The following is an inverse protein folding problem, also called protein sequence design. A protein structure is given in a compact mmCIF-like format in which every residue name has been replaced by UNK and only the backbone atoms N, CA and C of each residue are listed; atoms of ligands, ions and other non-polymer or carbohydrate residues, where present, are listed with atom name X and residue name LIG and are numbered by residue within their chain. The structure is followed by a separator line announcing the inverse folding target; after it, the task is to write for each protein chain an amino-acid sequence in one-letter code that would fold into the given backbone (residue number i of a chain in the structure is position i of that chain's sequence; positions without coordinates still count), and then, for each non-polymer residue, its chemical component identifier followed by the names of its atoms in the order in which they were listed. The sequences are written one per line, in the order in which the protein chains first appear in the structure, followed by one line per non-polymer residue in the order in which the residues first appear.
data_IF_812516276903
#
_entry.id   IF_812516276903
#
_cell.length_a   1.000
_cell.length_b   1.000
_cell.length_c   1.000
_cell.angle_alpha   90.00
_cell.angle_beta   90.00
_cell.angle_gamma   90.00
#
_symmetry.space_group_name_H-M   'P 1'
#
loop_
_entity.id
_entity.type
_entity.pdbx_description
1 polymer ?
#
# COMPACT_ATOMS: atom_id res chain seq x y z
N UNK A 1 -26.69 43.61 -65.55
CA UNK A 1 -27.22 42.75 -64.73
C UNK A 1 -27.37 43.17 -63.13
N UNK A 2 -28.05 43.89 -62.70
CA UNK A 2 -29.17 43.91 -62.02
C UNK A 2 -29.18 43.72 -60.15
N UNK A 3 -28.60 44.20 -59.96
CA UNK A 3 -28.59 44.38 -58.30
C UNK A 3 -30.21 45.61 -58.21
N UNK A 4 -30.70 44.74 -57.90
CA UNK A 4 -32.14 45.70 -57.45
C UNK A 4 -33.00 44.37 -56.98
N UNK A 5 -33.40 44.56 -56.11
CA UNK A 5 -34.32 43.93 -54.93
C UNK A 5 -34.40 42.96 -54.45
N UNK A 6 -33.41 42.69 -53.35
CA UNK A 6 -33.62 42.18 -52.09
C UNK A 6 -33.52 43.01 -50.48
N UNK A 7 -34.75 43.65 -50.03
CA UNK A 7 -34.06 44.51 -48.65
C UNK A 7 -34.92 44.48 -47.73
N UNK A 8 -35.58 43.10 -47.43
CA UNK A 8 -36.61 42.64 -46.67
C UNK A 8 -36.52 41.37 -45.70
N UNK A 9 -35.45 40.72 -45.63
CA UNK A 9 -35.36 39.78 -45.26
C UNK A 9 -33.56 39.43 -44.75
N UNK A 10 -32.85 40.30 -44.65
CA UNK A 10 -32.29 39.99 -43.89
C UNK A 10 -31.22 39.70 -42.29
N UNK A 11 -32.54 39.87 -41.19
CA UNK A 11 -31.98 39.64 -40.39
C UNK A 11 -32.11 38.35 -39.83
N UNK A 12 -32.24 37.34 -40.08
CA UNK A 12 -32.30 35.73 -39.56
C UNK A 12 -31.06 35.69 -38.93
N UNK A 13 -31.29 34.87 -37.95
CA UNK A 13 -30.43 34.48 -37.15
C UNK A 13 -29.37 33.58 -37.67
N UNK A 14 -29.98 33.10 -38.85
CA UNK A 14 -28.95 32.06 -39.90
C UNK A 14 -28.29 32.79 -41.12
N UNK A 15 -28.21 34.24 -41.29
CA UNK A 15 -27.60 34.82 -41.68
C UNK A 15 -26.16 35.49 -40.62
N UNK A 16 -26.61 35.91 -39.64
CA UNK A 16 -25.59 36.73 -38.85
C UNK A 16 -24.50 34.84 -38.82
N UNK A 17 -24.76 34.24 -38.39
CA UNK A 17 -24.34 32.73 -38.20
C UNK A 17 -23.42 32.29 -39.80
N UNK A 18 -23.64 32.94 -40.80
CA UNK A 18 -23.16 32.43 -42.30
C UNK A 18 -21.94 33.43 -42.81
N UNK A 19 -22.04 34.82 -41.96
CA UNK A 19 -20.56 35.48 -41.99
C UNK A 19 -19.43 35.21 -41.90
N UNK A 20 -18.54 35.11 -42.72
CA UNK A 20 -17.42 34.30 -43.05
C UNK A 20 -16.57 35.83 -43.49
N UNK A 21 -15.23 36.64 -42.56
CA UNK A 21 -14.65 37.51 -42.94
C UNK A 21 -13.40 37.27 -43.64
N UNK A 22 -13.14 37.49 -44.28
CA UNK A 22 -11.44 36.95 -45.10
C UNK A 22 -10.58 37.58 -44.10
N UNK A 23 -9.57 36.55 -43.98
CA UNK A 23 -8.21 36.63 -43.06
C UNK A 23 -7.16 36.72 -43.88
N UNK A 24 -6.11 37.82 -43.29
CA UNK A 24 -5.05 38.12 -43.73
C UNK A 24 -4.31 37.10 -43.62
N UNK A 25 -3.05 37.11 -44.07
CA UNK A 25 -2.21 35.58 -44.27
C UNK A 25 -1.22 35.89 -42.89
N UNK A 26 -1.40 36.79 -42.11
CA UNK A 26 -0.81 36.96 -40.94
C UNK A 26 -1.65 36.13 -39.69
N UNK A 27 -2.52 36.05 -39.71
CA UNK A 27 -3.30 35.27 -38.51
C UNK A 27 -4.44 36.14 -38.27
N UNK A 28 -4.72 37.35 -38.59
CA UNK A 28 -5.96 38.12 -38.29
C UNK A 28 -7.01 38.38 -39.12
N UNK A 29 -8.74 38.87 -38.74
CA UNK A 29 -9.22 39.43 -39.77
C UNK A 29 -9.02 40.48 -40.53
N UNK A 30 -9.44 40.76 -41.63
CA UNK A 30 -9.76 42.33 -41.86
C UNK A 30 -10.42 42.98 -41.58
N UNK A 31 -9.67 43.86 -40.49
CA UNK A 31 -10.26 44.89 -39.92
C UNK A 31 -11.32 45.85 -40.69
N UNK A 32 -11.47 46.09 -42.03
CA UNK A 32 -12.09 47.09 -42.65
C UNK A 32 -13.27 46.26 -42.82
N UNK A 33 -13.15 45.17 -43.59
CA UNK A 33 -14.68 44.26 -43.90
C UNK A 33 -15.27 44.30 -42.23
N UNK A 34 -15.07 43.99 -41.59
CA UNK A 34 -15.42 43.82 -39.99
C UNK A 34 -16.01 45.04 -39.97
N UNK A 35 -15.13 45.92 -39.77
CA UNK A 35 -16.55 47.81 -39.70
C UNK A 35 -17.31 48.05 -40.54
N UNK A 36 -16.87 47.56 -42.13
CA UNK A 36 -18.12 47.81 -42.48
C UNK A 36 -19.12 47.38 -42.46
N UNK A 37 -19.06 45.73 -42.25
CA UNK A 37 -20.19 45.11 -41.58
C UNK A 37 -20.54 45.45 -40.32
N UNK A 38 -20.71 45.87 -39.57
CA UNK A 38 -21.23 46.37 -38.13
C UNK A 38 -21.57 47.38 -38.39
N UNK A 39 -21.07 48.52 -39.23
CA UNK A 39 -22.11 49.76 -39.39
C UNK A 39 -23.13 49.21 -40.24
N UNK A 40 -23.41 48.43 -41.34
CA UNK A 40 -24.59 48.35 -41.89
C UNK A 40 -25.19 47.38 -40.98
N UNK A 41 -24.90 46.39 -40.01
CA UNK A 41 -25.51 45.95 -39.22
C UNK A 41 -26.55 47.12 -37.68
N UNK A 42 -25.33 47.70 -37.49
CA UNK A 42 -26.13 48.93 -36.73
C UNK A 42 -27.60 49.72 -37.67
N UNK A 43 -26.74 50.26 -38.83
CA UNK A 43 -28.21 50.77 -39.55
C UNK A 43 -29.08 50.09 -39.78
N UNK A 44 -29.27 48.89 -40.26
CA UNK A 44 -30.42 47.90 -40.12
C UNK A 44 -31.72 48.09 -38.76
N UNK A 45 -30.44 48.19 -37.14
CA UNK A 45 -30.96 47.34 -36.31
C UNK A 45 -32.06 48.83 -36.22
N UNK A 46 -31.04 50.29 -36.32
CA UNK A 46 -31.84 51.45 -36.31
C UNK A 46 -33.16 51.65 -37.04
N UNK A 47 -33.30 51.05 -38.27
CA UNK A 47 -34.11 50.96 -39.44
C UNK A 47 -35.45 50.30 -38.84
N UNK A 48 -35.24 49.13 -38.17
CA UNK A 48 -36.75 47.69 -37.67
C UNK A 48 -36.69 48.56 -36.08
N UNK A 49 -36.07 49.48 -35.75
CA UNK A 49 -36.61 50.11 -34.15
C UNK A 49 -37.61 50.90 -34.55
N UNK A 50 -37.92 51.60 -36.01
CA UNK A 50 -38.21 52.93 -36.17
C UNK A 50 -39.81 52.30 -37.12
N UNK A 51 -40.10 50.67 -37.19
CA UNK A 51 -40.79 50.53 -37.63
C UNK A 51 -41.95 49.14 -36.66
N UNK A 52 -41.69 49.88 -35.17
CA UNK A 52 -42.80 48.91 -33.90
C UNK A 52 -43.60 50.39 -34.04
N UNK A 53 -44.73 50.39 -34.67
CA UNK A 53 -45.96 51.60 -34.42
C UNK A 53 -46.72 51.34 -32.81
N UNK A 54 -46.23 52.44 -32.12
CA UNK A 54 -46.97 53.00 -30.82
C UNK A 54 -48.37 52.65 -31.03
N UNK A 55 -49.07 51.13 -31.02
CA UNK A 55 -50.64 51.16 -31.08
C UNK A 55 -51.16 51.77 -29.32
N UNK A 56 -51.56 53.11 -29.20
CA UNK A 56 -51.13 53.62 -27.76
C UNK A 56 -53.00 53.58 -27.81
N UNK A 57 -53.83 52.84 -27.99
CA UNK A 57 -55.12 53.00 -27.69
C UNK A 57 -55.58 51.49 -27.35
N UNK A 58 -56.47 51.64 -26.20
CA UNK A 58 -56.95 50.43 -25.28
C UNK A 58 -55.96 49.31 -24.94
N UNK A 59 -55.23 49.89 -23.73
CA UNK A 59 -54.99 48.51 -22.75
C UNK A 59 -55.24 49.37 -21.19
N UNK A 60 -56.06 50.22 -21.33
CA UNK A 60 -56.47 50.63 -19.82
C UNK A 60 -56.08 49.58 -18.85
N UNK A 61 -56.61 48.08 -19.19
CA UNK A 61 -56.67 46.92 -17.90
C UNK A 61 -55.37 45.91 -17.75
N UNK A 62 -54.80 46.50 -18.36
CA UNK A 62 -53.22 46.33 -18.90
C UNK A 62 -52.23 46.44 -17.42
N UNK A 63 -52.58 47.68 -16.73
CA UNK A 63 -51.74 48.75 -15.84
C UNK A 63 -52.20 47.57 -14.32
N UNK A 64 -52.48 46.66 -14.39
CA UNK A 64 -52.57 45.77 -12.68
C UNK A 64 -51.12 45.68 -12.27
N UNK A 65 -50.51 46.35 -11.51
CA UNK A 65 -49.00 46.41 -10.94
C UNK A 65 -49.16 44.98 -10.05
N UNK A 66 -50.10 44.94 -9.27
CA UNK A 66 -50.00 43.97 -8.41
C UNK A 66 -50.70 42.49 -9.20
N UNK A 67 -50.94 42.00 -10.11
CA UNK A 67 -51.29 40.90 -10.74
C UNK A 67 -50.02 40.62 -11.79
N UNK A 68 -49.74 41.64 -11.99
CA UNK A 68 -48.30 41.42 -12.39
C UNK A 68 -46.98 41.27 -11.55
N UNK A 69 -47.08 41.74 -10.33
CA UNK A 69 -46.24 41.44 -9.20
C UNK A 69 -46.50 40.26 -8.87
N UNK A 70 -47.58 39.70 -8.76
CA UNK A 70 -48.24 38.49 -8.54
C UNK A 70 -47.70 37.07 -9.51
N UNK A 71 -47.92 37.40 -10.88
CA UNK A 71 -47.47 36.73 -11.87
C UNK A 71 -46.30 36.24 -11.95
N UNK A 72 -45.48 37.67 -11.66
CA UNK A 72 -43.75 37.03 -11.66
C UNK A 72 -43.09 36.60 -9.80
N UNK A 73 -43.67 36.49 -8.99
CA UNK A 73 -43.87 36.21 -7.77
C UNK A 73 -44.35 34.27 -8.04
N UNK A 74 -45.05 34.22 -8.74
CA UNK A 74 -45.49 32.43 -8.92
C UNK A 74 -44.68 32.22 -10.06
N UNK A 75 -43.82 33.09 -10.69
CA UNK A 75 -43.09 32.59 -11.93
C UNK A 75 -41.99 32.29 -11.29
N UNK A 76 -41.00 32.91 -10.36
CA UNK A 76 -40.20 33.24 -9.25
C UNK A 76 -40.16 32.14 -8.61
N UNK A 77 -41.75 31.41 -8.08
CA UNK A 77 -41.36 30.24 -7.18
C UNK A 77 -41.58 28.96 -7.42
N UNK A 78 -42.21 28.71 -9.01
CA UNK A 78 -42.15 27.88 -9.69
C UNK A 78 -40.69 27.71 -10.34
N UNK A 79 -39.59 28.47 -10.44
CA UNK A 79 -38.41 28.32 -11.27
C UNK A 79 -37.24 27.85 -9.61
N UNK A 80 -37.96 28.54 -8.31
CA UNK A 80 -36.93 28.00 -7.16
C UNK A 80 -37.46 26.65 -6.84
N UNK A 81 -38.40 26.28 -7.25
CA UNK A 81 -39.33 24.62 -7.16
C UNK A 81 -38.22 23.97 -8.23
N UNK A 82 -38.36 24.20 -9.44
CA UNK A 82 -37.56 23.35 -10.35
C UNK A 82 -36.51 23.81 -10.29
N UNK A 83 -35.80 24.36 -9.79
CA UNK A 83 -34.18 24.74 -9.20
C UNK A 83 -33.61 23.76 -8.12
N UNK A 84 -34.36 23.47 -7.28
CA UNK A 84 -34.48 22.81 -5.76
C UNK A 84 -34.08 21.25 -6.22
N UNK A 85 -35.75 20.98 -7.10
CA UNK A 85 -35.87 19.46 -7.85
C UNK A 85 -34.39 19.09 -8.79
N UNK A 86 -34.34 20.14 -9.54
CA UNK A 86 -33.00 19.65 -10.33
C UNK A 86 -31.51 19.78 -9.53
N UNK A 87 -31.43 20.37 -8.81
CA UNK A 87 -30.59 19.81 -7.90
C UNK A 87 -30.23 18.68 -6.78
N UNK A 88 -31.84 18.54 -6.15
CA UNK A 88 -31.83 17.63 -5.25
C UNK A 88 -31.24 16.16 -6.93
N UNK A 89 -32.40 16.19 -7.65
CA UNK A 89 -31.94 15.00 -8.81
C UNK A 89 -30.04 14.79 -9.22
N UNK A 90 -29.82 16.18 -9.44
CA UNK A 90 -28.17 15.68 -9.61
C UNK A 90 -27.23 15.47 -8.51
N UNK A 91 -27.64 16.18 -7.28
CA UNK A 91 -27.02 15.28 -5.90
C UNK A 91 -27.43 13.69 -6.11
N UNK A 92 -28.63 13.28 -5.95
CA UNK A 92 -28.91 11.77 -5.89
C UNK A 92 -27.81 11.12 -6.60
N UNK A 93 -27.82 11.64 -8.04
CA UNK A 93 -26.67 11.25 -9.03
C UNK A 93 -25.30 11.06 -8.79
N UNK A 94 -24.66 12.24 -7.88
CA UNK A 94 -23.45 12.01 -8.13
C UNK A 94 -23.62 11.27 -6.59
N UNK A 95 -24.47 11.52 -5.65
CA UNK A 95 -24.30 10.49 -4.38
C UNK A 95 -24.45 8.55 -4.99
N UNK A 96 -24.80 8.35 -5.93
CA UNK A 96 -25.34 6.92 -6.84
C UNK A 96 -23.80 6.57 -7.43
N UNK A 97 -23.45 7.59 -8.22
CA UNK A 97 -22.08 7.83 -9.22
C UNK A 97 -21.18 7.29 -8.18
N UNK A 98 -20.78 8.31 -6.87
CA UNK A 98 -19.97 8.11 -5.85
C UNK A 98 -19.51 6.60 -5.31
N UNK A 99 -20.99 6.54 -5.07
CA UNK A 99 -21.45 4.70 -4.35
C UNK A 99 -20.60 3.88 -5.00
N UNK A 100 -21.16 3.87 -6.12
CA UNK A 100 -21.09 3.03 -7.59
C UNK A 100 -19.09 3.14 -7.69
N UNK A 101 -18.62 3.86 -7.49
CA UNK A 101 -17.29 3.98 -7.53
C UNK A 101 -16.62 3.47 -6.56
N UNK A 102 -17.15 3.69 -4.91
CA UNK A 102 -16.37 3.48 -3.86
C UNK A 102 -16.89 1.85 -3.75
N UNK A 103 -17.61 1.65 -4.14
CA UNK A 103 -17.94 -0.50 -4.46
C UNK A 103 -16.90 -1.07 -5.02
N UNK A 104 -16.59 -0.29 -6.49
CA UNK A 104 -15.64 -0.96 -7.31
C UNK A 104 -14.55 -0.70 -6.87
N UNK A 105 -13.54 0.47 -6.20
CA UNK A 105 -12.66 0.24 -5.85
C UNK A 105 -12.84 -0.53 -3.92
N UNK A 106 -13.74 -0.95 -3.65
CA UNK A 106 -13.35 -1.80 -2.95
C UNK A 106 -13.13 -3.34 -3.24
N UNK A 107 -13.99 -3.48 -4.70
CA UNK A 107 -13.80 -4.85 -4.63
C UNK A 107 -12.05 -4.69 -5.21
N UNK A 108 -12.28 -4.41 -6.21
CA UNK A 108 -10.47 -4.16 -6.72
C UNK A 108 -9.34 -4.30 -5.95
N UNK A 109 -9.51 -3.19 -4.24
CA UNK A 109 -8.70 -3.44 -3.22
C UNK A 109 -9.12 -5.19 -2.55
N UNK A 110 -9.97 -5.83 -2.36
CA UNK A 110 -10.34 -6.94 -2.31
C UNK A 110 -9.46 -7.96 -2.88
N UNK A 111 -9.70 -7.84 -4.30
CA UNK A 111 -9.29 -8.39 -4.88
C UNK A 111 -7.51 -8.86 -5.13
N UNK A 112 -7.11 -7.28 -4.91
CA UNK A 112 -5.89 -7.28 -4.88
C UNK A 112 -5.31 -7.85 -3.45
N UNK A 113 -5.87 -7.69 -2.51
CA UNK A 113 -5.54 -8.21 -1.23
C UNK A 113 -5.63 -9.64 -0.92
N UNK A 114 -6.43 -10.06 -1.73
CA UNK A 114 -6.84 -11.41 -2.17
C UNK A 114 -5.55 -12.00 -2.75
N UNK A 115 -4.80 -11.56 -3.89
CA UNK A 115 -3.35 -11.90 -4.76
C UNK A 115 -2.77 -11.60 -3.74
N UNK A 116 -2.16 -10.84 -3.53
CA UNK A 116 -1.12 -10.45 -2.04
C UNK A 116 -0.78 -11.69 -1.36
N UNK A 117 -2.06 -12.42 -0.88
CA UNK A 117 -2.49 -13.26 0.34
C UNK A 117 -1.98 -14.34 -0.42
N UNK A 118 -2.41 -14.87 -1.70
CA UNK A 118 -2.24 -15.99 -2.54
C UNK A 118 -0.53 -15.83 -2.74
N UNK A 119 0.17 -14.94 -3.36
CA UNK A 119 1.46 -14.67 -3.28
C UNK A 119 2.05 -14.85 -2.50
N UNK A 120 1.95 -14.27 -1.21
CA UNK A 120 2.62 -15.19 0.12
C UNK A 120 2.51 -15.91 0.53
N UNK A 121 1.39 -16.98 -0.09
CA UNK A 121 1.20 -18.19 0.57
C UNK A 121 2.07 -19.22 -0.69
N UNK A 122 2.21 -19.12 -1.49
CA UNK A 122 3.04 -19.56 -2.61
C UNK A 122 4.39 -19.41 -2.02
N UNK A 123 5.01 -18.28 -2.01
CA UNK A 123 6.34 -17.91 -1.18
C UNK A 123 6.61 -18.88 -0.10
N UNK A 124 5.87 -18.65 0.66
CA UNK A 124 6.19 -19.83 1.95
C UNK A 124 6.19 -21.07 1.82
N UNK A 125 5.43 -21.74 0.66
CA UNK A 125 5.08 -22.71 0.33
C UNK A 125 6.77 -23.11 -0.10
N UNK A 126 7.26 -22.67 -1.20
CA UNK A 126 8.53 -22.69 -2.12
C UNK A 126 9.65 -22.59 -0.63
N UNK A 127 9.44 -21.74 0.07
CA UNK A 127 10.51 -21.24 1.08
C UNK A 127 10.43 -23.14 1.99
N UNK A 128 9.33 -23.32 2.76
CA UNK A 128 9.25 -24.75 3.22
C UNK A 128 9.97 -25.90 2.46
N UNK A 129 9.53 -25.90 1.28
CA UNK A 129 9.82 -27.17 0.18
C UNK A 129 11.86 -26.95 0.33
N UNK A 130 12.19 -25.47 0.24
CA UNK A 130 13.76 -25.01 0.09
C UNK A 130 14.09 -26.24 1.48
N UNK A 131 13.70 -25.55 2.56
CA UNK A 131 14.46 -26.51 4.24
C UNK A 131 14.26 -27.89 4.05
N UNK A 132 12.88 -28.55 3.94
CA UNK A 132 12.44 -29.33 3.89
C UNK A 132 13.58 -30.37 2.91
N UNK A 133 14.07 -29.74 1.68
CA UNK A 133 15.31 -30.39 0.85
C UNK A 133 16.21 -30.40 1.52
N UNK A 134 16.88 -29.19 2.26
CA UNK A 134 18.04 -29.12 3.27
C UNK A 134 17.91 -29.91 4.08
N UNK A 135 16.71 -29.62 4.77
CA UNK A 135 16.80 -30.95 6.05
C UNK A 135 17.07 -32.31 5.63
N UNK A 136 16.76 -32.80 4.48
CA UNK A 136 17.04 -33.98 3.69
C UNK A 136 18.35 -34.12 3.73
N UNK A 137 18.92 -33.34 3.21
CA UNK A 137 20.38 -33.38 2.69
C UNK A 137 21.21 -33.49 4.17
N UNK A 138 20.91 -32.97 4.45
CA UNK A 138 21.68 -32.99 6.23
C UNK A 138 21.38 -33.91 6.77
N UNK A 139 19.94 -34.58 7.26
CA UNK A 139 20.23 -36.05 7.65
C UNK A 139 20.72 -37.24 6.55
N UNK A 140 20.63 -37.65 5.36
CA UNK A 140 21.85 -38.12 4.47
C UNK A 140 23.15 -37.83 4.84
N UNK A 141 23.35 -36.90 4.97
CA UNK A 141 24.95 -36.58 5.33
C UNK A 141 25.56 -37.28 6.91
N UNK A 142 24.41 -36.86 7.53
CA UNK A 142 24.58 -37.13 8.94
C UNK A 142 24.34 -38.77 9.02
N UNK A 143 23.40 -39.63 8.19
CA UNK A 143 23.50 -40.97 8.26
C UNK A 143 24.71 -41.63 7.61
N UNK A 144 24.91 -40.78 6.35
CA UNK A 144 26.87 -40.88 5.64
C UNK A 144 28.11 -41.60 6.53
N UNK A 145 27.70 -40.45 7.68
CA UNK A 145 28.83 -40.10 8.43
C UNK A 145 28.70 -41.03 9.75
N UNK A 146 27.64 -41.17 10.35
CA UNK A 146 27.75 -42.11 11.22
C UNK A 146 27.97 -43.57 10.56
N UNK A 147 27.46 -43.53 9.31
CA UNK A 147 28.06 -45.01 8.73
C UNK A 147 29.31 -45.21 8.42
N UNK A 148 30.15 -44.30 8.03
CA UNK A 148 32.00 -44.11 7.99
C UNK A 148 32.01 -44.54 9.32
N UNK A 149 31.65 -43.75 10.55
CA UNK A 149 31.62 -44.05 12.03
C UNK A 149 32.12 -45.63 12.81
N UNK A 150 30.65 -45.80 12.33
CA UNK A 150 30.60 -47.41 12.50
C UNK A 150 31.38 -48.27 11.72
N UNK A 151 31.76 -47.91 10.21
CA UNK A 151 32.63 -49.09 9.76
C UNK A 151 33.96 -48.61 10.36
N UNK A 152 34.32 -47.68 10.41
CA UNK A 152 35.94 -47.47 11.26
C UNK A 152 35.98 -48.20 12.94
N UNK A 153 34.54 -47.95 13.75
CA UNK A 153 35.04 -48.75 15.00
C UNK A 153 34.59 -50.37 14.76
N UNK A 154 34.23 -50.58 13.45
CA UNK A 154 34.46 -52.33 13.31
C UNK A 154 35.30 -52.69 13.04
N UNK A 155 36.10 -51.75 11.93
CA UNK A 155 37.69 -52.07 11.90
C UNK A 155 38.39 -52.20 12.64
N UNK A 156 38.23 -51.18 13.92
CA UNK A 156 38.98 -51.16 15.31
C UNK A 156 39.08 -52.34 15.95
N UNK A 157 37.87 -53.01 16.25
CA UNK A 157 37.32 -53.95 17.00
C UNK A 157 38.27 -54.83 15.92
N UNK A 158 37.96 -55.10 14.68
CA UNK A 158 38.30 -56.76 14.18
C UNK A 158 40.38 -56.84 14.43
N UNK A 159 41.02 -55.14 14.28
CA UNK A 159 41.79 -55.09 14.55
C UNK A 159 42.57 -55.40 15.91
N UNK A 160 41.29 -54.92 17.04
CA UNK A 160 41.90 -55.20 18.44
C UNK A 160 42.03 -57.16 18.46
N UNK A 161 40.95 -57.35 18.06
CA UNK A 161 41.04 -59.18 17.97
C UNK A 161 41.92 -59.75 17.33
N UNK A 162 42.36 -59.28 16.47
CA UNK A 162 43.43 -59.76 15.82
C UNK A 162 44.85 -59.60 16.82
N UNK A 163 44.96 -58.49 17.18
CA UNK A 163 46.11 -58.44 18.07
C UNK A 163 46.20 -58.95 19.32
N UNK A 164 45.25 -59.23 19.97
CA UNK A 164 44.60 -60.14 21.06
C UNK A 164 45.08 -61.70 20.65
N UNK A 165 44.49 -61.91 19.76
CA UNK A 165 44.77 -63.03 18.93
C UNK A 165 46.11 -63.52 18.71
N UNK A 166 46.66 -62.38 18.43
CA UNK A 166 48.85 -62.46 18.31
C UNK A 166 49.32 -62.51 19.80
N UNK A 167 49.22 -61.91 20.41
CA UNK A 167 48.81 -61.89 21.87
C UNK A 167 48.67 -63.22 22.88
N UNK A 168 47.59 -63.98 22.36
CA UNK A 168 47.55 -65.17 22.38
C UNK A 168 47.82 -66.55 22.15
N UNK A 169 47.78 -65.93 20.96
CA UNK A 169 48.87 -67.34 19.99
C UNK A 169 50.55 -67.44 20.14
N UNK A 170 50.73 -66.09 20.38
CA UNK A 170 52.56 -66.03 21.10
C UNK A 170 52.44 -66.11 22.53
N UNK A 171 52.77 -67.57 22.65
CA UNK A 171 53.21 -68.07 23.84
C UNK A 171 54.56 -67.33 24.07
N UNK A 172 55.04 -66.14 23.97
CA UNK A 172 55.54 -65.26 24.75
C UNK A 172 55.06 -65.76 26.02
N UNK A 173 55.37 -66.40 26.56
CA UNK A 173 56.23 -66.60 28.08
C UNK A 173 57.03 -65.56 28.01
N UNK A 174 56.22 -64.08 28.76
CA UNK A 174 56.97 -63.44 29.39
C UNK A 174 57.18 -63.81 30.31
N UNK A 175 58.55 -64.61 30.52
CA UNK A 175 59.22 -64.45 31.73
C UNK A 175 59.50 -63.49 32.57
N UNK A 176 58.65 -62.20 32.43
CA UNK A 176 58.73 -61.31 33.74
C UNK A 176 58.43 -61.58 34.72
N UNK A 177 57.80 -62.79 35.16
CA UNK A 177 57.91 -63.21 36.13
C UNK A 177 59.30 -63.77 36.97
N UNK A 178 60.57 -63.77 36.25
CA UNK A 178 61.53 -63.88 36.83
C UNK A 178 62.72 -62.73 37.35
N UNK A 179 62.54 -61.65 35.96
CA UNK A 179 63.02 -60.62 36.47
C UNK A 179 62.72 -59.88 38.05
N UNK A 180 61.57 -59.77 37.88
CA UNK A 180 61.21 -59.20 38.74
C UNK A 180 60.84 -59.40 40.30
N UNK A 181 61.42 -60.83 40.84
CA UNK A 181 61.80 -61.34 41.71
C UNK A 181 63.47 -60.87 42.35
N UNK A 182 64.34 -60.43 41.10
CA UNK A 182 65.40 -59.96 41.14
C UNK A 182 65.55 -58.52 41.83
N UNK A 183 64.44 -57.65 41.31
CA UNK A 183 64.20 -56.70 41.14
C UNK A 183 64.16 -55.83 42.80
N UNK A 184 63.08 -56.75 43.38
CA UNK A 184 62.62 -56.59 44.44
C UNK A 184 64.00 -56.56 45.96
N UNK A 185 65.01 -57.34 45.93
CA UNK A 185 66.07 -57.14 46.89
C UNK A 185 67.12 -55.68 47.18
N UNK A 186 66.41 -55.10 45.69
CA UNK A 186 67.86 -53.49 45.65
C UNK A 186 66.77 -52.42 45.66
N UNK A 187 65.48 -52.31 46.11
CA UNK A 187 64.87 -51.24 46.17
C UNK A 187 64.43 -50.65 47.52
N UNK A 188 65.19 -50.96 48.70
CA UNK A 188 64.97 -50.40 49.89
C UNK A 188 65.74 -49.23 50.63
N UNK A 189 66.65 -48.50 49.42
CA UNK A 189 66.95 -47.24 49.20
C UNK A 189 66.64 -46.34 48.96
N UNK A 190 65.51 -45.75 48.17
CA UNK A 190 65.34 -44.39 47.84
C UNK A 190 64.36 -44.22 48.19
N UNK A 191 64.00 -43.43 48.95
CA UNK A 191 63.30 -42.58 50.00
C UNK A 191 62.11 -41.45 49.25
N UNK A 192 61.05 -41.04 49.76
CA UNK A 192 60.09 -40.72 49.00
C UNK A 192 60.56 -38.96 48.68
N UNK A 193 61.24 -38.65 47.45
CA UNK A 193 61.42 -37.29 47.13
C UNK A 193 60.89 -37.19 45.71
N UNK A 194 59.71 -36.76 45.45
CA UNK A 194 59.26 -36.67 43.73
C UNK A 194 57.91 -36.51 43.79
N UNK A 195 57.65 -35.92 45.34
CA UNK A 195 56.06 -35.10 45.14
C UNK A 195 56.38 -33.44 45.95
N UNK A 196 56.62 -32.65 45.36
CA UNK A 196 56.87 -31.36 45.43
C UNK A 196 57.12 -30.79 44.17
N UNK A 197 56.55 -29.46 43.97
CA UNK A 197 56.88 -29.39 42.98
C UNK A 197 55.98 -29.22 41.61
N UNK A 198 54.90 -28.50 41.16
CA UNK A 198 54.67 -27.82 40.35
C UNK A 198 52.85 -27.39 40.67
N UNK A 199 52.72 -26.57 41.85
CA UNK A 199 51.27 -25.56 41.78
C UNK A 199 52.37 -24.63 41.21
N UNK A 200 52.15 -23.81 39.64
CA UNK A 200 51.95 -22.73 39.10
C UNK A 200 51.66 -22.12 37.62
N UNK A 201 50.87 -21.94 37.16
CA UNK A 201 50.86 -20.57 35.93
C UNK A 201 49.48 -22.00 34.61
N UNK A 202 48.43 -21.49 34.99
CA UNK A 202 47.82 -21.28 34.03
C UNK A 202 47.59 -20.44 33.71
N UNK A 203 48.91 -20.22 32.60
CA UNK A 203 48.86 -18.67 31.57
C UNK A 203 48.06 -18.79 30.31
N UNK A 204 47.03 -19.14 29.88
CA UNK A 204 46.05 -18.38 28.79
C UNK A 204 47.11 -17.79 27.52
N UNK A 205 47.47 -18.84 26.77
CA UNK A 205 48.26 -18.50 25.88
C UNK A 205 47.68 -19.58 24.31
N UNK A 206 46.95 -18.20 23.53
CA UNK A 206 46.46 -18.52 22.30
C UNK A 206 47.66 -18.94 21.29
N UNK A 207 47.74 -20.37 20.69
CA UNK A 207 48.12 -21.29 19.55
C UNK A 207 47.80 -20.20 17.98
N UNK A 208 48.57 -19.84 17.74
CA UNK A 208 48.63 -19.72 16.19
C UNK A 208 49.14 -20.47 15.64
N UNK A 209 48.23 -21.34 15.23
CA UNK A 209 48.92 -22.43 14.48
C UNK A 209 49.26 -22.19 12.90
N UNK A 210 50.14 -22.02 12.74
CA UNK A 210 50.92 -21.79 10.99
C UNK A 210 51.44 -23.31 10.47
N UNK A 211 50.78 -23.59 9.65
CA UNK A 211 51.20 -24.05 8.51
C UNK A 211 51.95 -25.56 8.95
N UNK A 212 50.57 -26.53 8.11
CA UNK A 212 51.10 -27.68 7.19
C UNK A 212 50.08 -27.59 6.22
N UNK A 213 50.87 -27.56 5.06
CA UNK A 213 50.54 -27.39 3.38
C UNK A 213 49.72 -28.63 3.17
N UNK A 214 48.73 -28.40 2.78
CA UNK A 214 48.10 -29.76 1.35
C UNK A 214 47.13 -29.05 0.66
N UNK A 215 47.79 -28.88 -1.01
CA UNK A 215 47.30 -27.98 -1.82
C UNK A 215 45.80 -28.58 -2.29
N UNK A 216 44.90 -27.87 -2.28
CA UNK A 216 43.78 -28.01 -3.01
C UNK A 216 43.30 -26.60 -3.70
N UNK A 217 42.90 -25.95 -4.44
CA UNK A 217 42.34 -25.14 -5.47
C UNK A 217 40.94 -24.99 -5.18
N UNK A 218 40.56 -24.05 -4.23
CA UNK A 218 39.49 -23.35 -3.93
C UNK A 218 39.64 -21.91 -4.23
N UNK A 219 38.88 -21.16 -5.50
CA UNK A 219 38.89 -20.24 -5.97
C UNK A 219 38.22 -19.20 -5.41
N UNK A 220 37.98 -18.17 -5.06
CA UNK A 220 37.57 -17.01 -4.63
C UNK A 220 36.37 -16.70 -5.73
N UNK A 221 34.87 -17.10 -4.99
CA UNK A 221 33.62 -16.65 -5.14
C UNK A 221 33.36 -15.56 -4.13
N UNK A 222 33.70 -14.05 -5.00
CA UNK A 222 33.06 -12.88 -4.60
C UNK A 222 31.34 -12.52 -4.29
N UNK A 223 31.09 -12.28 -3.26
CA UNK A 223 29.52 -12.02 -3.54
C UNK A 223 29.49 -10.35 -3.56
N UNK A 224 29.72 -9.74 -5.13
CA UNK A 224 29.69 -8.73 -5.33
C UNK A 224 28.93 -8.85 -6.89
N UNK A 225 27.71 -8.55 -7.40
CA UNK A 225 27.06 -8.15 -8.26
C UNK A 225 25.94 -9.67 -8.37
N UNK A 226 24.99 -9.80 -8.07
CA UNK A 226 23.65 -10.30 -7.94
C UNK A 226 22.59 -9.63 -7.84
N UNK A 227 22.86 -8.17 -8.61
CA UNK A 227 21.84 -7.32 -8.79
C UNK A 227 21.70 -7.27 -10.11
N UNK A 228 21.18 -8.13 -11.48
CA UNK A 228 20.78 -7.64 -12.31
C UNK A 228 20.31 -8.91 -13.23
N UNK A 229 19.39 -9.43 -12.93
CA UNK A 229 18.51 -10.40 -13.45
C UNK A 229 16.60 -10.54 -13.79
N UNK A 230 16.11 -9.42 -13.34
CA UNK A 230 14.31 -9.71 -13.17
C UNK A 230 13.49 -8.43 -13.45
N UNK A 231 14.48 -8.08 -14.64
CA UNK A 231 13.90 -6.72 -15.94
C UNK A 231 13.57 -6.77 -16.69
N UNK A 232 13.70 -8.36 -17.40
CA UNK A 232 13.49 -8.21 -18.99
C UNK A 232 11.95 -8.45 -19.06
N UNK A 233 11.17 -9.38 -18.22
CA UNK A 233 9.66 -9.79 -18.23
C UNK A 233 8.71 -8.41 -18.48
N UNK A 234 9.10 -7.30 -17.67
CA UNK A 234 7.96 -6.33 -17.52
C UNK A 234 7.91 -4.98 -18.64
N UNK A 235 8.49 -5.31 -19.83
CA UNK A 235 8.76 -4.63 -21.52
C UNK A 235 7.38 -5.25 -22.07
N UNK A 236 7.35 -6.44 -22.09
CA UNK A 236 6.45 -6.89 -23.01
C UNK A 236 4.99 -7.02 -22.51
N UNK A 237 4.23 -7.06 -21.80
CA UNK A 237 2.71 -6.50 -21.16
C UNK A 237 2.50 -5.11 -21.44
N UNK A 238 3.09 -4.08 -21.51
CA UNK A 238 2.72 -2.40 -21.50
C UNK A 238 2.17 -2.45 -23.14
N UNK A 239 2.29 -3.34 -24.14
CA UNK A 239 1.76 -2.66 -25.59
C UNK A 239 0.10 -3.43 -25.79
N UNK A 240 -0.49 -3.72 -24.92
CA UNK A 240 -2.17 -4.17 -24.87
C UNK A 240 -3.08 -3.32 -24.20
N UNK A 241 -2.37 -2.78 -23.60
CA UNK A 241 -3.31 -1.48 -22.92
C UNK A 241 -4.01 -0.43 -23.50
N UNK A 242 -5.55 0.05 -23.72
CA UNK A 242 -5.96 0.97 -24.53
C UNK A 242 -5.37 2.38 -23.78
N UNK A 243 -5.01 3.46 -24.43
CA UNK A 243 -3.99 4.58 -24.73
C UNK A 243 -4.85 5.77 -23.18
N UNK A 244 -6.23 5.63 -23.03
CA UNK A 244 -7.07 6.35 -22.43
C UNK A 244 -6.76 6.19 -20.64
N UNK A 245 -5.94 5.28 -20.33
CA UNK A 245 -6.04 4.65 -18.81
C UNK A 245 -4.67 5.00 -18.20
N UNK A 246 -3.32 5.51 -19.29
CA UNK A 246 -2.54 5.19 -18.94
C UNK A 246 -1.69 7.04 -18.46
N UNK A 247 -2.19 7.47 -17.58
CA UNK A 247 -1.72 8.67 -17.16
C UNK A 247 -0.57 8.72 -16.50
N UNK A 248 0.03 7.51 -15.94
CA UNK A 248 0.84 7.24 -14.82
C UNK A 248 1.74 6.37 -15.23
N UNK A 249 2.91 6.24 -16.09
CA UNK A 249 3.80 5.29 -16.79
C UNK A 249 4.83 4.76 -16.03
N UNK A 250 4.91 4.91 -14.60
CA UNK A 250 5.98 4.34 -14.09
C UNK A 250 5.58 4.92 -12.77
N UNK A 251 6.15 3.96 -11.37
CA UNK A 251 6.07 3.93 -10.02
C UNK A 251 7.10 5.07 -9.18
N UNK A 252 7.76 5.81 -10.73
CA UNK A 252 8.56 6.96 -10.35
C UNK A 252 7.81 8.17 -11.15
N UNK A 253 7.05 8.35 -12.14
CA UNK A 253 5.55 9.41 -12.05
C UNK A 253 5.14 9.26 -11.07
N UNK A 254 4.71 8.02 -10.69
CA UNK A 254 3.62 8.36 -9.45
C UNK A 254 4.05 8.90 -8.00
N UNK A 255 5.69 8.46 -8.08
CA UNK A 255 5.87 8.86 -6.72
C UNK A 255 6.38 10.88 -6.89
N UNK A 256 7.01 10.66 -8.18
CA UNK A 256 6.75 12.31 -8.55
C UNK A 256 5.54 13.11 -8.48
N UNK A 257 4.58 12.52 -8.91
CA UNK A 257 3.22 13.50 -8.74
C UNK A 257 2.27 13.38 -7.27
N UNK A 258 2.78 12.34 -6.47
CA UNK A 258 2.52 12.54 -4.97
C UNK A 258 3.39 13.52 -4.42
N UNK A 259 4.72 13.56 -4.11
CA UNK A 259 5.46 15.06 -4.01
C UNK A 259 5.35 16.26 -4.68
N UNK A 260 4.89 16.00 -5.53
CA UNK A 260 4.32 17.41 -6.59
C UNK A 260 3.28 18.05 -6.02
N UNK A 261 2.08 16.73 -5.39
CA UNK A 261 0.58 17.28 -4.78
C UNK A 261 0.68 17.66 -3.66
N UNK A 262 1.64 16.83 -2.97
CA UNK A 262 2.29 17.04 -1.21
C UNK A 262 2.58 18.52 -1.36
N UNK A 263 3.65 19.28 -2.10
CA UNK A 263 4.57 20.32 -2.31
C UNK A 263 3.29 21.02 -2.40
N UNK A 264 2.46 21.58 -3.00
CA UNK A 264 0.99 22.06 -3.69
C UNK A 264 0.32 22.26 -2.23
N UNK A 265 0.31 21.00 -1.66
CA UNK A 265 -0.70 21.16 -0.47
C UNK A 265 -0.39 22.24 0.53
N UNK A 266 1.06 22.22 0.64
CA UNK A 266 1.89 22.77 1.35
C UNK A 266 1.90 24.35 1.49
N UNK A 267 2.06 24.48 0.56
CA UNK A 267 1.88 25.84 -0.35
C UNK A 267 0.41 26.47 0.01
N UNK A 268 -0.59 25.77 0.00
CA UNK A 268 -1.85 26.44 0.35
C UNK A 268 -2.25 26.92 1.37
N UNK A 269 -1.41 25.57 2.44
CA UNK A 269 -2.47 26.07 4.06
C UNK A 269 -1.62 27.35 4.19
N UNK A 270 -0.08 27.90 4.13
CA UNK A 270 0.75 28.65 5.06
C UNK A 270 0.15 30.08 4.67
N UNK A 271 -0.91 30.48 4.05
CA UNK A 271 -0.92 31.85 3.40
C UNK A 271 -2.40 32.61 4.53
N UNK A 272 -3.33 31.57 4.83
CA UNK A 272 -4.57 32.35 5.19
C UNK A 272 -5.34 31.87 6.64
N UNK A 273 -4.26 31.47 7.75
CA UNK A 273 -4.60 31.50 8.90
C UNK A 273 -4.19 32.77 9.53
N UNK A 274 -4.74 33.89 8.75
CA UNK A 274 -4.62 35.45 9.87
C UNK A 274 -5.79 34.77 10.57
N UNK A 275 -5.55 34.64 12.02
CA UNK A 275 -6.39 34.95 13.57
C UNK A 275 -7.54 35.56 13.39
N UNK A 276 -8.51 33.96 13.06
CA UNK A 276 -9.79 33.64 14.02
C UNK A 276 -9.60 33.65 15.34
N UNK A 277 -9.69 34.31 15.89
CA UNK A 277 -9.86 34.23 17.47
C UNK A 277 -10.97 33.10 18.18
N UNK A 278 -10.27 32.28 18.82
CA UNK A 278 -10.91 31.66 20.12
C UNK A 278 -12.71 31.32 19.98
N UNK A 279 -13.18 30.35 18.84
CA UNK A 279 -14.48 29.58 19.72
C UNK A 279 -14.02 27.96 19.96
N UNK A 280 -13.50 28.78 21.29
CA UNK A 280 -13.31 27.26 21.73
C UNK A 280 -14.32 26.56 22.27
N UNK A 281 -14.85 25.46 21.41
CA UNK A 281 -15.81 24.43 21.07
C UNK A 281 -16.12 23.99 23.11
N UNK A 282 -16.81 23.25 23.48
CA UNK A 282 -17.09 23.03 25.06
C UNK A 282 -16.19 21.36 25.29
N UNK A 283 -15.04 21.68 26.20
CA UNK A 283 -13.81 20.93 26.55
C UNK A 283 -14.46 19.31 26.22
N UNK A 284 -13.88 19.00 24.90
CA UNK A 284 -13.94 17.42 25.09
C UNK A 284 -13.23 16.70 26.11
N UNK A 285 -13.75 15.65 26.68
CA UNK A 285 -13.45 15.17 27.81
C UNK A 285 -11.89 14.41 27.39
N UNK A 286 -10.69 14.45 27.70
CA UNK A 286 -9.25 13.47 27.01
C UNK A 286 -9.75 11.87 27.36
N UNK A 287 -9.46 11.39 26.76
CA UNK A 287 -9.55 10.08 26.88
C UNK A 287 -8.24 9.70 27.34
N UNK A 288 -8.51 8.47 28.79
CA UNK A 288 -6.80 8.41 29.24
C UNK A 288 -6.09 8.10 28.84
N UNK A 289 -4.79 8.07 28.13
CA UNK A 289 -3.71 8.04 27.87
C UNK A 289 -2.97 6.92 28.52
N UNK A 290 -3.25 5.60 28.33
CA UNK A 290 -2.78 4.45 28.98
C UNK A 290 -1.55 4.87 28.94
N UNK A 291 -0.37 5.50 29.75
CA UNK A 291 1.01 5.32 29.82
C UNK A 291 1.14 4.02 31.14
N UNK A 292 1.69 3.15 30.82
CA UNK A 292 2.64 2.10 31.92
C UNK A 292 2.96 0.73 30.75
N UNK A 293 3.88 0.78 30.13
CA UNK A 293 4.90 -0.36 30.51
C UNK A 293 4.46 -1.60 30.43
N UNK A 294 4.45 -2.46 29.55
CA UNK A 294 4.98 -4.05 29.81
C UNK A 294 4.35 -4.21 27.78
N UNK A 295 5.12 -4.81 27.92
CA UNK A 295 4.86 -5.66 26.22
C UNK A 295 3.87 -6.42 26.32
N UNK A 296 2.82 -6.33 25.81
CA UNK A 296 1.71 -7.12 26.16
C UNK A 296 1.44 -7.57 24.76
N UNK A 297 2.14 -8.47 24.13
CA UNK A 297 1.73 -9.33 22.63
C UNK A 297 0.64 -9.38 22.17
N UNK A 298 0.34 -8.69 21.23
CA UNK A 298 -1.58 -8.21 21.01
C UNK A 298 -2.25 -9.77 20.65
N UNK A 299 -1.72 -10.63 20.73
CA UNK A 299 -2.92 -11.94 20.91
C UNK A 299 -3.56 -11.95 22.08
N UNK A 300 -3.59 -11.08 23.12
CA UNK A 300 -4.49 -11.48 24.21
C UNK A 300 -5.86 -10.61 24.14
N UNK A 301 -5.59 -9.53 23.38
CA UNK A 301 -6.71 -8.67 23.25
C UNK A 301 -8.28 -9.06 22.80
N UNK A 302 -7.74 -10.33 21.79
CA UNK A 302 -8.87 -11.08 21.17
C UNK A 302 -9.48 -12.09 21.53
N UNK A 303 -8.26 -12.92 22.92
CA UNK A 303 -8.79 -13.81 23.71
C UNK A 303 -9.95 -13.48 24.70
N UNK A 304 -9.84 -12.56 25.20
CA UNK A 304 -10.54 -11.42 26.26
C UNK A 304 -12.35 -11.12 25.72
N UNK A 305 -11.81 -11.10 24.43
CA UNK A 305 -13.05 -11.03 23.47
C UNK A 305 -13.69 -11.89 23.34
N UNK A 306 -13.64 -13.05 23.14
CA UNK A 306 -14.26 -14.30 23.32
C UNK A 306 -14.94 -15.36 24.75
N UNK A 307 -14.07 -14.79 25.80
CA UNK A 307 -14.25 -15.24 27.22
C UNK A 307 -15.53 -13.86 27.51
N UNK A 308 -15.66 -13.08 26.72
CA UNK A 308 -16.69 -11.85 27.65
C UNK A 308 -18.33 -12.04 26.57
N UNK A 309 -18.99 -12.65 28.05
CA UNK A 309 -20.35 -12.81 28.10
C UNK A 309 -20.97 -11.90 27.08
N UNK A 310 -21.92 -11.88 26.00
CA UNK A 310 -22.19 -11.25 25.30
C UNK A 310 -23.33 -9.96 25.67
N UNK A 311 -23.81 -10.31 27.18
CA UNK A 311 -24.50 -9.54 27.75
C UNK A 311 -23.90 -8.51 28.70
N UNK A 312 -22.25 -9.00 28.91
CA UNK A 312 -21.50 -8.16 29.64
C UNK A 312 -21.17 -6.68 28.52
N UNK A 313 -21.68 -5.65 28.53
CA UNK A 313 -21.31 -4.80 27.11
C UNK A 313 -21.07 -3.78 28.37
N UNK A 314 -19.42 -3.10 27.81
CA UNK A 314 -18.88 -2.14 28.52
C UNK A 314 -19.25 -0.71 28.83
N UNK A 315 -20.58 -0.63 28.39
CA UNK A 315 -21.75 0.40 28.13
C UNK A 315 -22.68 0.63 29.44
N UNK A 316 -22.39 -0.58 30.33
CA UNK A 316 -23.51 -0.60 31.08
C UNK A 316 -24.72 -1.40 31.13
N UNK A 317 -25.07 -2.15 32.11
CA UNK A 317 -26.40 -2.75 31.90
C UNK A 317 -27.84 -2.02 31.67
N UNK A 318 -27.72 -2.10 29.93
CA UNK A 318 -29.24 -1.49 29.51
C UNK A 318 -30.38 -1.91 30.86
N UNK A 319 -30.81 -0.75 31.06
CA UNK A 319 -32.05 -1.25 32.64
C UNK A 319 -32.76 -1.72 31.72
N UNK A 320 -33.74 -2.32 32.27
CA UNK A 320 -35.10 -3.07 31.64
C UNK A 320 -36.03 -1.77 31.37
N UNK A 321 -35.96 -0.61 32.22
CA UNK A 321 -36.35 0.73 31.72
C UNK A 321 -36.55 1.22 30.22
N UNK A 322 -35.18 0.82 29.71
CA UNK A 322 -34.79 1.64 28.36
C UNK A 322 -34.95 0.64 27.29
N UNK A 323 -35.12 -0.66 27.53
CA UNK A 323 -35.47 -1.05 26.77
C UNK A 323 -36.98 -1.13 26.35
N UNK A 324 -37.67 -1.05 27.84
CA UNK A 324 -39.44 -0.60 27.26
C UNK A 324 -39.64 0.50 26.93
N UNK A 325 -39.06 1.91 26.76
CA UNK A 325 -39.21 2.74 26.38
C UNK A 325 -38.73 3.08 25.16
N UNK A 326 -37.59 2.07 24.06
CA UNK A 326 -37.80 1.95 23.15
C UNK A 326 -38.57 1.01 22.35
N UNK A 327 -38.85 0.15 22.85
CA UNK A 327 -40.15 -1.06 22.63
C UNK A 327 -41.73 -0.05 22.27
N UNK A 328 -41.20 0.27 23.51
CA UNK A 328 -42.97 1.89 23.15
C UNK A 328 -42.86 3.25 21.91
N UNK A 329 -41.41 3.16 21.79
CA UNK A 329 -41.46 4.14 20.48
C UNK A 329 -41.64 3.57 19.19
N UNK A 330 -41.31 2.50 18.75
CA UNK A 330 -41.27 1.81 17.79
C UNK A 330 -42.93 0.80 18.18
N UNK A 331 -43.68 1.06 19.00
CA UNK A 331 -44.93 0.64 18.61
C UNK A 331 -45.99 1.25 18.44
N UNK A 332 -45.75 2.94 18.55
CA UNK A 332 -46.50 3.82 18.37
C UNK A 332 -47.43 4.57 17.15
N UNK A 333 -46.25 3.56 15.85
CA UNK A 333 -46.41 3.80 15.04
C UNK A 333 -47.82 3.14 13.52
N UNK A 334 -48.37 2.36 14.31
CA UNK A 334 -49.50 1.63 13.58
C UNK A 334 -50.81 1.96 13.86
#
# INVERSE_FOLDING_TARGET
MALSDATQSFLTPEFIRNVRFARHRRGGYDIQEVDSFLRRFAELLEADDSRIPTNATEDSDLYDPEGAAQRLLAAAQRTADSLTKEAAAQSEQLIASAEAQADNIKRVVVEEARKMAEESQTDFREKIETLESKRKNLEEKCGYLEGQLHAGKDQLLIVLDEMRKIIEDSELELEIGQEIEDLEEDSSELGPSLLEVLEEDIEAETIGQAGITTMSEIRDISPADREDSMEVDKARREDEMPPELSLVHSTEDLESWIDAAAAGAEEGIGENWIEDEEDAGPPTQATPVIQGSEGVSGDRFFEELRDSDPHESVLGLVDDETDEAISSFFSDDE
#
